data_IF_696938933054
#
_entry.id   IF_696938933054
#
_cell.length_a   1.000
_cell.length_b   1.000
_cell.length_c   1.000
_cell.angle_alpha   90.00
_cell.angle_beta   90.00
_cell.angle_gamma   90.00
#
_symmetry.space_group_name_H-M   'P 1'
#
loop_
_entity.id
_entity.type
_entity.pdbx_description
1 polymer ?
#
# COMPACT_ATOMS: atom_id res chain seq x y z
N UNK A 1 3.51 -14.70 -13.77
CA UNK A 1 2.92 -14.82 -12.86
C UNK A 1 2.78 -13.81 -11.94
N UNK A 2 2.67 -12.84 -12.36
CA UNK A 2 2.05 -11.28 -11.94
C UNK A 2 0.38 -11.31 -12.54
N UNK A 3 -0.40 -11.78 -12.89
CA UNK A 3 -1.40 -11.53 -13.56
C UNK A 3 -2.08 -13.23 -12.61
N UNK A 4 -1.89 -13.80 -12.12
CA UNK A 4 -2.15 -15.14 -11.16
C UNK A 4 -2.73 -14.45 -9.91
N UNK A 5 -1.47 -13.50 -9.13
CA UNK A 5 -1.62 -12.98 -7.89
C UNK A 5 -2.33 -11.69 -8.29
N UNK A 6 -2.57 -10.75 -9.13
CA UNK A 6 -3.66 -9.92 -9.37
C UNK A 6 -5.31 -10.59 -9.29
N UNK A 7 -5.71 -11.68 -9.99
CA UNK A 7 -6.89 -11.69 -10.35
C UNK A 7 -7.09 -12.56 -9.07
N UNK A 8 -6.24 -13.20 -7.96
CA UNK A 8 -6.66 -13.99 -6.79
C UNK A 8 -7.20 -12.87 -5.79
N UNK A 9 -6.64 -11.99 -5.83
CA UNK A 9 -6.46 -11.11 -4.68
C UNK A 9 -8.47 -10.17 -5.11
N UNK A 10 -8.08 -9.82 -6.85
CA UNK A 10 -9.11 -9.28 -6.85
C UNK A 10 -10.26 -9.87 -6.13
N UNK A 11 -10.52 -11.33 -6.88
CA UNK A 11 -11.56 -12.15 -6.40
C UNK A 11 -12.16 -12.56 -4.84
N UNK A 12 -10.34 -12.80 -4.21
CA UNK A 12 -10.80 -13.23 -2.95
C UNK A 12 -11.46 -12.06 -2.17
N UNK A 13 -11.56 -10.83 -2.54
CA UNK A 13 -11.52 -9.23 -2.10
C UNK A 13 -12.86 -8.69 -2.13
N UNK A 14 -13.25 -9.72 -3.41
CA UNK A 14 -14.89 -9.32 -3.97
C UNK A 14 -15.89 -10.33 -3.16
N UNK A 15 -15.30 -11.40 -3.11
CA UNK A 15 -16.30 -12.79 -2.62
C UNK A 15 -16.03 -12.66 -1.03
N UNK A 16 -15.29 -11.45 -0.31
CA UNK A 16 -15.13 -11.44 0.91
C UNK A 16 -15.75 -10.24 1.73
N UNK A 17 -15.92 -9.61 0.75
CA UNK A 17 -16.29 -8.16 0.89
C UNK A 17 -18.26 -8.01 0.59
N UNK A 18 -18.94 -9.12 -0.50
CA UNK A 18 -20.47 -9.42 -0.61
C UNK A 18 -20.51 -9.51 0.99
N UNK A 19 -19.88 -10.42 1.79
CA UNK A 19 -20.68 -10.94 2.91
C UNK A 19 -20.37 -10.46 4.04
N UNK A 20 -19.29 -9.32 3.89
CA UNK A 20 -19.07 -8.79 5.24
C UNK A 20 -20.05 -7.36 5.64
N UNK A 21 -20.36 -7.49 7.02
CA UNK A 21 -21.04 -6.29 7.63
C UNK A 21 -19.57 -4.99 8.01
N UNK A 22 -18.14 -5.01 8.08
CA UNK A 22 -17.01 -4.47 8.23
C UNK A 22 -16.40 -4.67 6.95
N UNK A 23 -16.41 -4.05 5.98
CA UNK A 23 -15.86 -3.87 4.80
C UNK A 23 -14.02 -3.70 4.80
N UNK A 24 -14.24 -2.95 5.10
CA UNK A 24 -12.75 -2.58 5.59
C UNK A 24 -11.50 -3.89 6.28
N UNK A 25 -12.69 -4.02 7.15
CA UNK A 25 -11.69 -5.17 8.07
C UNK A 25 -11.46 -6.65 7.42
N UNK A 26 -12.54 -6.69 6.47
CA UNK A 26 -12.70 -7.74 5.58
C UNK A 26 -12.00 -7.98 4.33
N UNK A 27 -11.41 -6.78 4.01
CA UNK A 27 -10.57 -6.61 2.82
C UNK A 27 -9.08 -6.78 3.17
N UNK A 28 -9.05 -6.35 4.09
CA UNK A 28 -7.51 -5.98 5.10
C UNK A 28 -7.34 -7.43 5.75
N UNK A 29 -8.46 -7.93 5.92
CA UNK A 29 -7.46 -9.57 6.11
C UNK A 29 -7.71 -10.35 5.40
N UNK A 30 -8.36 -10.98 3.69
CA UNK A 30 -8.35 -11.13 2.34
C UNK A 30 -7.38 -10.90 2.04
N UNK A 31 -6.42 -9.38 1.96
CA UNK A 31 -5.48 -9.49 2.04
C UNK A 31 -4.22 -9.99 2.27
N UNK A 32 -3.89 -9.93 4.06
CA UNK A 32 -3.22 -10.64 4.96
C UNK A 32 -3.11 -12.02 4.49
N UNK A 33 -3.86 -12.85 4.16
CA UNK A 33 -3.91 -14.27 3.68
C UNK A 33 -3.43 -14.57 2.53
N UNK A 34 -3.85 -13.25 1.76
CA UNK A 34 -3.32 -13.65 0.52
C UNK A 34 -1.63 -13.46 0.42
N UNK A 35 -1.26 -12.62 0.73
CA UNK A 35 0.23 -12.24 1.15
C UNK A 35 1.05 -13.15 1.81
N UNK A 36 0.16 -13.32 3.38
CA UNK A 36 0.96 -14.71 3.97
C UNK A 36 0.83 -16.42 2.73
N UNK A 37 0.23 -16.31 1.95
CA UNK A 37 -0.10 -17.65 1.43
C UNK A 37 1.21 -17.93 0.00
N UNK A 38 1.16 -16.48 -0.48
CA UNK A 38 1.55 -16.61 -1.80
C UNK A 38 3.15 -16.46 -1.59
N UNK A 39 3.83 -15.94 0.10
CA UNK A 39 4.77 -15.17 0.22
C UNK A 39 5.42 -16.61 1.05
N UNK A 40 4.78 -17.54 1.57
CA UNK A 40 5.23 -19.01 2.54
C UNK A 40 5.57 -20.07 1.24
N UNK A 41 4.58 -19.49 -0.13
CA UNK A 41 4.91 -20.63 -1.27
C UNK A 41 5.97 -20.37 -2.05
N UNK A 42 6.54 -19.25 -1.83
CA UNK A 42 7.85 -19.00 -2.60
C UNK A 42 8.44 -19.47 -1.76
N UNK A 43 8.65 -20.03 -0.14
CA UNK A 43 9.54 -20.29 0.13
C UNK A 43 11.00 -19.67 0.78
N UNK A 44 11.39 -18.83 0.06
CA UNK A 44 12.64 -17.71 0.49
C UNK A 44 11.81 -16.45 0.37
N UNK A 45 12.41 -15.52 1.19
CA UNK A 45 11.37 -14.11 1.23
C UNK A 45 12.66 -13.16 0.89
N UNK A 46 13.19 -13.25 -0.59
CA UNK A 46 13.84 -11.84 -1.08
C UNK A 46 12.95 -11.06 -1.39
N UNK A 47 13.66 -9.78 -1.88
CA UNK A 47 13.37 -8.35 -2.06
C UNK A 47 12.57 -8.50 -3.92
N UNK A 48 12.86 -10.10 -4.48
CA UNK A 48 12.02 -10.27 -5.67
C UNK A 48 10.90 -10.84 -4.81
N UNK A 49 10.69 -12.00 -4.20
CA UNK A 49 9.66 -12.28 -3.71
C UNK A 49 8.52 -10.86 -3.37
N UNK A 50 8.99 -10.02 -2.30
CA UNK A 50 8.34 -9.02 -1.82
C UNK A 50 7.24 -8.37 -3.18
N UNK A 51 7.81 -8.89 -4.73
CA UNK A 51 7.51 -8.05 -5.63
C UNK A 51 5.45 -8.61 -5.85
N UNK A 52 5.98 -9.64 -5.06
CA UNK A 52 4.03 -10.06 -5.29
C UNK A 52 3.08 -9.41 -4.07
N UNK A 53 3.89 -8.61 -3.35
CA UNK A 53 3.07 -7.52 -2.30
C UNK A 53 2.56 -6.37 -3.22
N UNK A 54 3.32 -6.09 -4.59
CA UNK A 54 2.49 -4.81 -5.31
C UNK A 54 1.60 -5.36 -6.09
N UNK A 55 1.71 -6.49 -6.63
CA UNK A 55 0.14 -7.39 -7.08
C UNK A 55 -1.00 -7.43 -6.66
N UNK A 56 -0.66 -7.84 -5.25
CA UNK A 56 -1.89 -8.27 -4.23
C UNK A 56 -2.07 -6.96 -4.13
N UNK A 57 -1.61 -6.34 -3.78
CA UNK A 57 -2.41 -5.36 -3.24
C UNK A 57 -2.92 -4.15 -4.64
N UNK A 58 -2.56 -4.48 -5.81
CA UNK A 58 -3.24 -3.72 -6.63
C UNK A 58 -4.40 -4.93 -7.19
N UNK A 59 -4.57 -6.09 -7.18
CA UNK A 59 -5.69 -6.59 -7.39
C UNK A 59 -6.78 -6.40 -6.13
N UNK A 60 -6.56 -6.48 -5.15
CA UNK A 60 -7.28 -6.17 -3.99
C UNK A 60 -8.06 -4.79 -4.13
N UNK A 61 -7.33 -3.74 -4.58
CA UNK A 61 -7.77 -2.41 -4.98
C UNK A 61 -8.86 -2.29 -6.07
N UNK A 62 -8.35 -3.31 -6.83
CA UNK A 62 -9.23 -3.42 -8.32
C UNK A 62 -10.63 -4.37 -7.65
N UNK A 63 -10.92 -5.05 -6.78
CA UNK A 63 -11.72 -5.89 -6.42
C UNK A 63 -12.26 -4.45 -5.27
N UNK A 64 -12.02 -4.45 -4.48
CA UNK A 64 -12.43 -2.84 -3.93
C UNK A 64 -13.36 -2.17 -4.80
N UNK A 65 -12.63 -1.80 -5.61
CA UNK A 65 -13.30 -0.68 -6.91
C UNK A 65 -14.67 -1.40 -7.37
N UNK A 66 -14.89 -2.83 -7.55
CA UNK A 66 -16.01 -3.30 -8.34
C UNK A 66 -17.32 -3.46 -7.05
N UNK A 67 -17.18 -3.50 -5.85
CA UNK A 67 -17.92 -3.56 -4.52
C UNK A 67 -18.31 -2.27 -4.25
N UNK A 68 -17.54 -0.81 -4.88
CA UNK A 68 -18.31 0.32 -4.51
C UNK A 68 -17.51 0.77 -3.22
N UNK A 69 -16.59 0.39 -2.72
CA UNK A 69 -15.56 0.72 -1.66
C UNK A 69 -14.80 1.90 -1.74
N UNK A 70 -15.00 3.05 -1.44
CA UNK A 70 -14.06 4.58 -1.22
C UNK A 70 -12.65 3.99 -1.78
N UNK A 71 -11.99 4.45 -2.46
CA UNK A 71 -10.49 4.11 -2.87
C UNK A 71 -9.44 4.40 -1.70
N UNK A 72 -9.53 5.15 -1.21
CA UNK A 72 -8.96 5.74 -0.08
C UNK A 72 -9.27 5.08 1.55
N UNK A 73 -10.40 4.76 1.48
CA UNK A 73 -10.53 3.72 2.41
C UNK A 73 -9.76 2.48 2.02
N UNK A 74 -10.21 1.86 1.13
CA UNK A 74 -9.29 0.98 0.44
C UNK A 74 -8.07 0.47 0.43
N UNK A 75 -7.08 2.03 -0.06
CA UNK A 75 -5.99 1.55 0.28
C UNK A 75 -5.09 1.32 1.46
N UNK A 76 -5.62 2.54 2.66
CA UNK A 76 -5.26 2.24 3.92
C UNK A 76 -5.43 0.85 4.22
N UNK A 77 -6.44 0.02 4.15
CA UNK A 77 -6.75 -1.24 4.73
C UNK A 77 -5.97 -2.14 4.10
N UNK A 78 -6.01 -2.33 2.35
CA UNK A 78 -5.09 -3.20 1.52
C UNK A 78 -3.75 -3.07 2.18
N UNK A 79 -3.31 -1.31 1.94
CA UNK A 79 -1.60 -1.55 2.28
C UNK A 79 -1.45 -2.00 3.83
N UNK A 80 -1.96 -1.56 4.78
CA UNK A 80 -2.17 -2.25 6.50
C UNK A 80 -1.89 -3.54 6.35
N UNK A 81 -2.63 -4.42 5.67
CA UNK A 81 -2.92 -5.60 5.37
C UNK A 81 -1.45 -6.44 4.80
N UNK A 82 -1.24 -6.04 3.86
CA UNK A 82 0.01 -6.10 3.09
C UNK A 82 1.52 -6.54 4.15
N UNK A 83 1.75 -4.59 4.41
CA UNK A 83 2.67 -4.84 5.44
C UNK A 83 2.67 -5.53 6.88
N UNK A 84 1.34 -6.07 7.85
CA UNK A 84 0.99 -6.77 8.76
C UNK A 84 1.31 -8.19 8.17
N UNK A 85 0.90 -8.54 6.93
CA UNK A 85 1.22 -10.32 6.16
C UNK A 85 3.13 -10.25 6.09
N UNK A 86 3.49 -8.96 5.62
CA UNK A 86 5.02 -9.37 5.52
C UNK A 86 5.61 -9.44 6.70
N UNK A 87 5.39 -8.73 7.80
CA UNK A 87 5.51 -8.88 9.36
C UNK A 87 5.48 -10.27 9.58
N UNK A 88 4.04 -11.09 9.85
CA UNK A 88 3.93 -12.04 9.80
C UNK A 88 4.62 -13.13 9.69
N UNK A 89 4.87 -13.12 8.21
CA UNK A 89 6.31 -14.07 8.01
C UNK A 89 7.80 -14.14 8.02
N UNK A 90 7.99 -13.04 8.74
CA UNK A 90 9.30 -12.22 8.79
C UNK A 90 10.08 -11.56 7.89
N UNK A 91 9.77 -10.94 7.11
CA UNK A 91 9.86 -10.20 6.04
C UNK A 91 10.06 -8.75 6.46
N UNK A 92 11.00 -8.08 5.22
CA UNK A 92 11.77 -6.63 5.79
C UNK A 92 10.32 -5.63 5.69
N UNK A 93 9.96 -5.63 6.79
CA UNK A 93 8.68 -4.54 6.95
C UNK A 93 8.55 -3.38 5.89
N UNK A 94 10.05 -2.61 5.82
CA UNK A 94 10.09 -1.64 5.25
C UNK A 94 9.60 -1.47 3.61
N UNK A 95 10.48 -2.59 3.81
CA UNK A 95 10.10 -3.36 1.71
C UNK A 95 8.89 -3.89 1.17
N UNK A 96 8.31 -4.17 2.47
CA UNK A 96 7.00 -4.77 2.37
C UNK A 96 6.07 -3.19 2.18
N UNK A 97 6.31 -2.45 3.07
CA UNK A 97 5.34 -0.97 2.96
C UNK A 97 5.47 -0.36 1.31
N UNK A 98 6.62 -0.14 1.24
CA UNK A 98 7.08 0.54 -0.61
C UNK A 98 6.65 -0.22 -1.34
N UNK A 99 6.86 -1.75 -1.41
CA UNK A 99 5.82 -2.51 -2.62
C UNK A 99 4.63 -2.31 -2.75
N UNK A 100 3.99 -2.16 -1.12
CA UNK A 100 2.49 -2.21 -1.00
C UNK A 100 1.89 -0.98 -1.58
N UNK A 101 2.60 0.51 -1.28
CA UNK A 101 2.29 1.72 -1.56
C UNK A 101 2.45 1.96 -3.22
N UNK A 102 3.68 1.17 -3.81
CA UNK A 102 3.97 1.14 -4.76
C UNK A 102 1.95 0.92 -6.06
N UNK A 103 2.09 -0.65 -5.33
CA UNK A 103 1.15 -0.95 -5.96
C UNK A 103 -0.32 -0.45 -5.58
N UNK A 104 -0.95 0.20 -4.59
CA UNK A 104 -1.84 1.02 -4.55
C UNK A 104 -1.61 1.97 -5.44
N UNK A 105 -0.75 3.12 -5.66
CA UNK A 105 -0.61 4.07 -6.39
C UNK A 105 -0.97 3.80 -8.31
N UNK A 106 -0.31 2.41 -8.53
CA UNK A 106 -0.53 1.84 -9.89
C UNK A 106 -2.08 1.30 -9.82
N UNK A 107 -2.75 0.92 -8.69
CA UNK A 107 -4.26 0.36 -8.94
C UNK A 107 -5.37 1.79 -9.25
N UNK A 108 -4.51 3.06 -8.36
CA UNK A 108 -5.39 3.90 -8.39
C UNK A 108 -5.90 4.79 -10.21
N UNK A 109 -4.15 4.74 -10.74
CA UNK A 109 -3.60 5.05 -12.33
C UNK A 109 -4.59 3.89 -12.89
N UNK A 110 -4.89 2.81 -13.30
CA UNK A 110 -5.40 1.96 -13.66
C UNK A 110 -6.44 2.63 -14.15
N UNK A 111 -7.11 2.46 -12.76
CA UNK A 111 -8.83 2.75 -12.49
C UNK A 111 -9.21 4.14 -12.76
N UNK A 112 -8.13 4.67 -13.01
CA UNK A 112 -8.97 6.17 -13.21
C UNK A 112 -9.23 7.35 -11.52
N UNK A 113 -8.77 6.62 -11.01
CA UNK A 113 -8.82 7.08 -9.42
C UNK A 113 -8.68 8.76 -9.07
N UNK A 114 -8.85 8.98 -7.75
CA UNK A 114 -7.70 10.16 -6.93
C UNK A 114 -6.35 9.24 -6.60
N UNK A 115 -5.48 9.56 -7.49
CA UNK A 115 -4.09 9.09 -7.70
C UNK A 115 -3.40 9.87 -5.97
N UNK A 116 -3.65 10.54 -6.09
CA UNK A 116 -3.18 11.70 -4.56
C UNK A 116 -3.79 11.62 -3.37
N UNK A 117 -5.24 11.30 -3.06
CA UNK A 117 -5.60 10.56 -2.16
C UNK A 117 -5.58 9.26 -1.52
N UNK A 118 -5.39 8.52 -2.65
CA UNK A 118 -4.90 6.96 -2.07
C UNK A 118 -3.27 6.91 -2.01
N UNK A 119 -2.23 7.71 -2.83
CA UNK A 119 -0.93 7.74 -2.51
C UNK A 119 -1.23 8.09 -0.32
N UNK A 120 -1.51 9.16 -0.20
CA UNK A 120 -1.71 9.65 1.37
C UNK A 120 -2.09 8.50 2.09
N UNK A 121 -3.56 7.96 1.58
CA UNK A 121 -3.79 6.49 2.42
C UNK A 121 -3.15 5.46 2.67
N UNK A 122 -2.34 5.61 1.31
CA UNK A 122 -1.81 4.21 1.98
C UNK A 122 -0.31 4.06 2.92
N UNK A 123 0.57 5.63 2.20
CA UNK A 123 1.54 6.07 3.45
C UNK A 123 0.70 5.61 5.00
N UNK A 124 -0.48 6.33 5.05
CA UNK A 124 -1.20 6.24 6.43
C UNK A 124 -1.35 5.19 7.11
N UNK A 125 -1.55 4.00 6.25
CA UNK A 125 -1.89 2.92 6.43
C UNK A 125 -0.52 1.83 6.68
N UNK A 126 0.47 2.01 5.67
CA UNK A 126 1.64 1.90 6.11
C UNK A 126 2.48 1.83 7.40
N UNK A 127 1.81 3.36 7.87
CA UNK A 127 2.55 3.68 8.97
C UNK A 127 1.86 2.65 10.44
N UNK A 128 0.58 3.22 9.94
CA UNK A 128 -0.39 2.54 11.13
C UNK A 128 -0.07 1.09 11.28
N UNK A 129 -0.23 0.10 10.25
CA UNK A 129 0.97 -1.09 10.60
C UNK A 129 1.74 -1.36 11.06
N UNK A 130 3.08 -0.84 10.79
CA UNK A 130 4.66 -0.61 11.37
C UNK A 130 3.94 -0.42 12.64
N UNK A 131 3.45 0.07 13.17
CA UNK A 131 3.08 0.61 14.71
C UNK A 131 2.62 -0.77 15.19
N UNK A 132 1.87 -1.43 14.85
CA UNK A 132 0.51 -2.52 15.04
C UNK A 132 1.82 -3.94 15.57
N UNK A 133 2.86 -3.75 14.70
CA UNK A 133 3.35 -5.00 14.19
C UNK A 133 4.67 -5.08 14.94
N UNK A 134 5.17 -3.69 15.64
CA UNK A 134 6.26 -3.52 16.32
C UNK A 134 7.60 -3.33 15.80
N UNK A 135 7.47 -2.56 14.08
CA UNK A 135 8.30 -2.04 13.05
C UNK A 135 8.85 -0.73 13.39
N UNK A 136 10.09 -0.34 12.80
CA UNK A 136 10.79 0.96 13.17
C UNK A 136 9.52 1.82 12.16
N UNK A 137 8.52 2.87 12.96
CA UNK A 137 7.75 3.47 12.45
C UNK A 137 8.48 4.47 11.02
N UNK A 138 9.10 4.95 11.94
CA UNK A 138 10.16 5.97 11.23
C UNK A 138 10.43 5.86 9.80
N UNK A 139 11.31 4.86 9.93
CA UNK A 139 11.71 3.96 8.65
C UNK A 139 10.62 3.86 7.81
N UNK A 140 9.63 2.90 8.13
CA UNK A 140 8.54 2.85 7.40
C UNK A 140 7.98 4.24 6.70
N UNK A 141 7.68 5.05 7.47
CA UNK A 141 7.25 6.43 6.74
C UNK A 141 8.12 7.21 5.76
N UNK A 142 9.33 6.95 6.11
CA UNK A 142 10.19 7.86 4.81
C UNK A 142 10.36 6.88 4.23
N UNK A 143 10.25 5.66 3.82
CA UNK A 143 10.35 4.50 2.57
C UNK A 143 8.91 4.39 2.18
N UNK A 144 7.85 4.86 2.34
CA UNK A 144 6.41 5.06 2.09
C UNK A 144 6.61 6.31 1.42
N UNK A 145 6.65 6.99 1.90
CA UNK A 145 7.01 8.24 1.76
C UNK A 145 8.20 8.99 0.13
N UNK A 146 8.69 8.33 0.77
CA UNK A 146 9.90 7.89 -0.76
C UNK A 146 9.18 7.63 -2.27
N UNK A 147 8.73 6.37 -1.70
CA UNK A 147 7.76 5.36 -2.54
C UNK A 147 6.65 6.33 -3.07
N UNK A 148 5.98 6.40 -2.80
CA UNK A 148 4.89 7.64 -3.30
C UNK A 148 5.19 8.51 -4.14
N UNK A 149 5.94 9.73 -3.58
CA UNK A 149 6.67 10.16 -4.48
C UNK A 149 7.25 9.86 -5.58
N UNK A 150 7.78 8.72 -5.99
CA UNK A 150 8.62 8.51 -6.91
C UNK A 150 7.57 7.49 -7.68
N UNK A 151 6.47 7.00 -7.28
CA UNK A 151 5.72 5.96 -8.24
C UNK A 151 4.46 7.17 -8.65
N UNK A 152 4.21 8.21 -7.77
CA UNK A 152 3.16 9.28 -8.27
C UNK A 152 3.85 10.25 -9.42
N UNK A 153 5.14 10.49 -9.78
CA UNK A 153 5.66 10.77 -10.40
C UNK A 153 5.59 10.08 -11.34
N UNK A 154 5.72 9.05 -11.82
CA UNK A 154 5.93 8.09 -12.85
C UNK A 154 4.48 8.38 -13.26
N UNK A 155 3.10 7.96 -13.06
CA UNK A 155 1.50 7.83 -13.32
C UNK A 155 1.21 9.20 -13.39
N UNK A 156 1.82 10.12 -12.71
CA UNK A 156 0.87 11.75 -12.97
C UNK A 156 1.87 12.85 -11.99
N UNK A 157 2.24 13.05 -12.73
CA UNK A 157 3.33 14.50 -12.41
C UNK A 157 2.41 15.46 -11.57
N UNK A 158 1.30 15.71 -12.39
CA UNK A 158 0.58 16.98 -11.91
C UNK A 158 0.27 16.31 -10.18
N UNK A 159 0.26 14.84 -10.07
CA UNK A 159 -0.49 15.13 -8.85
C UNK A 159 0.76 15.29 -7.54
N UNK A 160 1.60 15.10 -8.12
CA UNK A 160 2.52 15.24 -7.07
C UNK A 160 2.96 16.13 -5.83
N UNK A 161 2.35 17.36 -6.71
CA UNK A 161 2.06 18.38 -5.68
C UNK A 161 1.31 18.45 -4.54
N UNK A 162 -0.02 17.93 -5.03
CA UNK A 162 -0.93 17.31 -4.33
C UNK A 162 -0.67 16.60 -3.41
N UNK A 163 -0.16 15.23 -3.34
CA UNK A 163 0.53 14.40 -2.72
C UNK A 163 1.51 14.76 -1.61
N UNK A 164 2.65 15.38 -1.87
CA UNK A 164 3.71 16.39 -0.97
C UNK A 164 2.32 17.11 -0.23
N UNK A 165 1.64 17.77 -0.24
CA UNK A 165 0.47 18.77 0.63
C UNK A 165 -0.17 17.74 1.36
N UNK A 166 -0.65 16.76 1.05
CA UNK A 166 -1.45 15.86 1.55
C UNK A 166 -1.00 15.15 2.41
N UNK A 167 0.68 14.56 2.21
CA UNK A 167 1.66 13.97 3.46
C UNK A 167 1.73 15.05 4.42
N UNK A 168 2.02 16.48 4.06
CA UNK A 168 2.60 17.55 5.07
C UNK A 168 0.94 17.70 6.00
N UNK A 169 0.43 17.06 5.98
CA UNK A 169 -1.14 17.57 6.59
C UNK A 169 -1.85 16.62 7.33
N UNK A 170 -1.12 15.00 6.80
CA UNK A 170 -1.71 13.98 7.41
C UNK A 170 -1.05 14.27 8.82
N UNK A 171 -2.30 14.10 9.88
CA UNK A 171 -1.57 14.12 11.43
C UNK A 171 -1.54 12.66 11.59
N UNK A 172 -1.07 11.54 11.04
CA UNK A 172 -1.09 10.22 11.53
C UNK A 172 0.21 10.00 10.96
N UNK A 173 1.06 10.91 10.60
CA UNK A 173 2.46 10.55 10.00
C UNK A 173 3.36 11.60 10.75
N UNK A 174 4.74 10.96 10.94
CA UNK A 174 5.41 12.09 11.69
C UNK A 174 6.37 13.11 11.11
N UNK A 175 5.16 14.33 11.13
CA UNK A 175 5.99 15.07 10.33
C UNK A 175 7.02 15.45 10.40
N UNK A 176 8.21 15.51 10.79
CA UNK A 176 9.44 16.01 10.67
C UNK A 176 9.75 15.02 9.68
N UNK A 177 9.75 13.58 9.53
CA UNK A 177 10.26 12.72 8.70
C UNK A 177 9.55 12.79 7.35
N UNK A 178 8.28 13.45 7.50
CA UNK A 178 8.03 13.63 5.93
C UNK A 178 8.38 14.93 5.27
N UNK A 179 8.64 15.94 6.16
CA UNK A 179 9.64 17.51 5.42
C UNK A 179 10.56 16.91 4.49
N UNK A 180 11.45 15.84 6.12
CA UNK A 180 12.66 15.53 5.50
C UNK A 180 12.58 14.68 4.23
N UNK A 181 11.75 13.98 3.83
CA UNK A 181 11.74 13.25 2.31
C UNK A 181 11.51 14.42 1.33
N UNK A 182 10.22 15.15 1.52
CA UNK A 182 10.25 16.55 0.76
C UNK A 182 10.56 17.42 -0.06
N UNK A 183 12.06 17.37 1.48
CA UNK A 183 13.12 18.87 1.26
C UNK A 183 14.25 18.06 0.69
N UNK A 184 14.28 16.54 1.15
CA UNK A 184 15.68 15.90 0.31
C UNK A 184 15.35 15.56 -1.53
N UNK A 185 14.27 15.65 -1.70
CA UNK A 185 13.65 15.48 -3.34
C UNK A 185 13.87 16.90 -4.04
N UNK A 186 13.97 17.70 -3.11
CA UNK A 186 14.24 19.31 -4.17
C UNK A 186 15.70 19.40 -4.30
N UNK A 187 16.64 18.99 -3.63
CA UNK A 187 17.76 18.45 -3.72
C UNK A 187 18.75 18.11 -5.26
N UNK A 188 17.76 16.99 -5.55
CA UNK A 188 18.22 15.71 -6.35
C UNK A 188 17.81 16.17 -8.15
N UNK A 189 17.71 17.43 -8.07
CA UNK A 189 17.54 18.14 -9.62
C UNK A 189 18.74 19.02 -9.69
#
# INVERSE_FOLDING_TARGET
>A
MSNGVVEKAKNAVVSVVQGAGDVVNATRSAVTDIVVGTLKDAGEITGTALGVVTDAVRGALQGTKEVGVEAEKAARAVVSGAVEAVSQVGGDVVLGAKNAVRGAIQAAAEVGGDVAGVAVSAVEGAVEAAGKVGGDVTKVARGAAEQALETVGEVSADAVGAVKKGLTSAASLPGDVIRSVIEGEGKKK
#
